data_IF_470793652129
#
_entry.id   IF_470793652129
#
_cell.length_a   1.000
_cell.length_b   1.000
_cell.length_c   1.000
_cell.angle_alpha   90.00
_cell.angle_beta   90.00
_cell.angle_gamma   90.00
#
_symmetry.space_group_name_H-M   'P 1'
#
loop_
_entity.id
_entity.type
_entity.pdbx_description
1 polymer ?
#
# COMPACT_ATOMS: atom_id res chain seq x y z
N UNK A 1 -6.25 -22.41 2.46
CA UNK A 1 -5.21 -22.50 2.97
C UNK A 1 -4.35 -21.38 2.50
N UNK A 2 -4.20 -20.58 3.70
CA UNK A 2 -3.80 -18.76 3.53
C UNK A 2 -2.27 -18.98 2.91
N UNK A 3 -1.74 -18.41 1.69
CA UNK A 3 0.15 -18.34 1.39
C UNK A 3 0.13 -17.16 1.79
N UNK A 4 -0.22 -16.49 3.15
CA UNK A 4 0.20 -15.36 3.78
C UNK A 4 1.89 -15.30 4.26
N UNK A 5 2.50 -15.29 2.93
CA UNK A 5 4.04 -14.72 2.27
C UNK A 5 3.93 -13.02 3.57
N UNK A 6 3.57 -12.80 4.56
CA UNK A 6 3.65 -11.08 5.43
C UNK A 6 4.94 -11.19 5.34
N UNK A 7 5.77 -9.96 4.61
CA UNK A 7 6.72 -9.51 5.43
C UNK A 7 7.04 -8.48 6.70
N UNK A 8 7.90 -9.40 7.63
CA UNK A 8 8.04 -8.97 8.69
C UNK A 8 8.62 -7.51 9.27
N UNK A 9 8.33 -7.37 10.43
CA UNK A 9 8.75 -5.30 10.80
C UNK A 9 10.36 -5.95 10.89
N UNK A 10 10.80 -6.92 11.02
CA UNK A 10 12.16 -7.04 11.22
C UNK A 10 13.11 -7.07 9.96
N UNK A 11 12.54 -7.83 8.84
CA UNK A 11 12.97 -8.34 7.37
C UNK A 11 12.81 -6.55 6.71
N UNK A 12 11.57 -5.89 6.79
CA UNK A 12 11.65 -4.42 6.52
C UNK A 12 13.07 -3.38 7.23
N UNK A 13 13.29 -3.80 8.37
CA UNK A 13 14.36 -2.79 9.33
C UNK A 13 15.25 -3.43 8.88
N UNK A 14 15.29 -4.40 8.33
CA UNK A 14 17.17 -5.40 7.74
C UNK A 14 17.26 -4.89 6.00
N UNK A 15 16.24 -4.55 5.66
CA UNK A 15 16.40 -3.79 4.00
C UNK A 15 15.87 -4.86 3.07
N UNK A 16 15.08 -5.56 3.69
CA UNK A 16 14.40 -6.62 2.50
C UNK A 16 14.17 -5.70 1.33
N UNK A 17 12.94 -5.14 1.41
CA UNK A 17 12.51 -4.25 -0.01
C UNK A 17 13.70 -3.85 -0.85
N UNK A 18 14.17 -3.04 -0.11
CA UNK A 18 15.59 -2.23 -1.05
C UNK A 18 15.91 -3.25 -1.65
N UNK A 19 16.41 -4.70 -0.62
CA UNK A 19 17.19 -5.80 -1.48
C UNK A 19 16.36 -6.61 -2.61
N UNK A 20 15.15 -6.55 -2.37
CA UNK A 20 14.16 -7.11 -3.23
C UNK A 20 14.37 -6.03 -4.58
N UNK A 21 14.23 -4.69 -4.54
CA UNK A 21 14.17 -3.84 -6.12
C UNK A 21 15.32 -3.61 -6.16
N UNK A 22 16.74 -4.03 -5.72
CA UNK A 22 17.94 -4.07 -6.43
C UNK A 22 18.18 -4.28 -7.96
N UNK A 23 17.49 -5.18 -8.18
CA UNK A 23 17.87 -5.75 -9.68
C UNK A 23 16.93 -4.67 -10.96
N UNK A 24 15.66 -4.61 -10.22
CA UNK A 24 14.60 -3.80 -10.71
C UNK A 24 15.31 -2.47 -11.14
N UNK A 25 16.05 -1.89 -9.99
CA UNK A 25 16.73 -0.88 -10.20
C UNK A 25 17.74 -0.33 -10.79
N UNK A 26 18.78 -1.60 -10.92
CA UNK A 26 19.92 -1.91 -12.07
C UNK A 26 20.04 -1.84 -13.41
N UNK A 27 18.61 -2.39 -13.44
CA UNK A 27 18.14 -2.42 -14.79
C UNK A 27 17.00 -0.72 -15.36
N UNK A 28 17.44 -0.43 -14.48
CA UNK A 28 16.70 1.21 -14.46
C UNK A 28 14.95 1.46 -14.45
N UNK A 29 14.79 -0.04 -14.21
CA UNK A 29 12.74 0.11 -14.07
C UNK A 29 12.82 0.89 -12.68
N UNK A 30 13.29 1.10 -11.96
CA UNK A 30 13.10 1.28 -10.91
C UNK A 30 13.76 2.54 -9.99
N UNK A 31 13.53 3.71 -9.92
CA UNK A 31 14.46 4.62 -8.96
C UNK A 31 14.13 4.00 -7.65
N UNK A 32 15.65 3.57 -6.46
CA UNK A 32 15.87 3.64 -5.24
C UNK A 32 15.53 5.13 -4.59
N UNK A 33 14.85 5.50 -3.78
CA UNK A 33 15.10 5.97 -2.84
C UNK A 33 15.99 5.98 -1.98
N UNK A 34 16.96 7.22 -1.37
CA UNK A 34 17.67 6.77 -0.04
C UNK A 34 17.27 6.82 1.43
N UNK A 35 17.72 6.00 2.17
CA UNK A 35 17.35 6.24 3.55
C UNK A 35 17.23 6.97 3.91
N UNK A 36 18.35 8.67 3.45
CA UNK A 36 17.98 9.97 4.07
C UNK A 36 16.93 10.91 3.38
N UNK A 37 17.11 10.29 1.87
CA UNK A 37 15.42 10.68 1.27
C UNK A 37 14.20 10.60 1.75
N UNK A 38 14.39 9.20 2.42
CA UNK A 38 13.14 8.98 3.09
C UNK A 38 13.03 9.28 4.49
N UNK A 39 14.00 9.38 5.18
CA UNK A 39 14.23 10.08 6.76
C UNK A 39 14.11 11.55 6.41
N UNK A 40 14.16 11.92 5.64
CA UNK A 40 13.71 13.62 5.08
C UNK A 40 12.72 13.77 4.96
N UNK A 41 11.80 12.93 4.09
CA UNK A 41 10.10 12.87 3.71
C UNK A 41 10.04 12.71 5.12
N UNK A 42 9.40 11.70 5.91
CA UNK A 42 8.84 11.76 6.79
C UNK A 42 9.34 12.71 8.35
N UNK A 43 10.27 12.78 8.13
CA UNK A 43 10.31 14.40 9.01
C UNK A 43 9.45 15.47 8.54
N UNK A 44 9.27 16.03 7.66
CA UNK A 44 8.70 16.93 7.08
C UNK A 44 6.90 16.88 6.97
N UNK A 45 7.15 15.48 6.96
CA UNK A 45 5.11 15.07 7.48
C UNK A 45 4.93 15.67 8.52
N UNK A 46 6.15 14.55 9.35
CA UNK A 46 6.00 15.33 11.03
C UNK A 46 6.30 16.61 11.62
N UNK A 47 6.95 17.20 10.83
CA UNK A 47 6.43 18.86 11.19
C UNK A 47 5.65 19.49 10.27
N UNK A 48 4.71 18.87 9.40
CA UNK A 48 3.49 19.84 8.39
C UNK A 48 2.19 18.73 9.20
N UNK A 49 2.03 17.76 10.70
CA UNK A 49 1.57 17.68 11.02
C UNK A 49 0.12 18.45 11.43
N UNK A 50 -1.25 18.26 10.68
CA UNK A 50 -2.20 19.64 11.06
C UNK A 50 -2.99 19.07 12.28
N UNK A 51 -2.65 17.48 12.78
CA UNK A 51 -3.43 17.23 13.87
C UNK A 51 -2.92 17.93 15.12
N UNK A 52 -3.78 19.12 15.75
CA UNK A 52 -3.69 19.39 17.01
C UNK A 52 -3.38 18.70 18.43
N UNK A 53 -3.53 17.89 18.48
CA UNK A 53 -2.88 16.67 19.68
C UNK A 53 -1.54 16.08 19.28
N UNK A 54 -1.36 16.19 17.95
CA UNK A 54 0.44 15.69 17.79
C UNK A 54 0.25 14.26 16.84
N UNK A 55 -0.75 13.43 17.51
CA UNK A 55 -0.78 12.20 16.87
C UNK A 55 -0.80 11.77 15.38
N UNK A 56 -0.29 10.91 14.91
CA UNK A 56 0.20 10.49 13.53
C UNK A 56 -0.58 8.91 13.48
N UNK A 57 -1.87 9.57 12.47
CA UNK A 57 -2.92 8.48 12.06
C UNK A 57 -1.96 7.97 10.26
N UNK A 58 -2.26 6.75 9.64
CA UNK A 58 -2.06 6.62 8.75
C UNK A 58 -2.91 5.78 8.12
N UNK A 59 -3.55 6.21 6.92
CA UNK A 59 -4.42 5.41 6.37
C UNK A 59 -3.77 3.99 5.37
N UNK A 60 -4.91 3.17 5.96
CA UNK A 60 -4.52 1.56 5.49
C UNK A 60 -5.77 1.51 4.45
N UNK A 61 -5.35 1.22 3.20
CA UNK A 61 -6.27 0.86 1.90
C UNK A 61 -5.86 -0.19 0.84
N UNK A 62 -4.79 -0.41 2.11
CA UNK A 62 -4.27 -2.12 0.77
C UNK A 62 -3.33 -3.19 1.86
N UNK A 63 -2.55 -3.21 1.57
CA UNK A 63 -1.40 -4.43 2.61
C UNK A 63 -1.32 -4.23 4.00
N UNK A 64 -1.26 -2.76 4.09
CA UNK A 64 -1.63 -2.43 5.76
C UNK A 64 -2.87 -2.66 6.36
N UNK A 65 -4.01 -3.32 5.43
CA UNK A 65 -5.17 -3.76 6.47
C UNK A 65 -4.82 -4.50 7.33
N UNK A 66 -4.05 -5.99 6.53
CA UNK A 66 -3.45 -7.08 7.05
C UNK A 66 -2.19 -7.18 7.30
N UNK A 67 -1.30 -6.48 6.97
CA UNK A 67 -0.25 -6.85 7.56
C UNK A 67 0.66 -5.28 7.29
N UNK A 68 0.34 -4.48 8.99
CA UNK A 68 1.20 -3.00 9.09
C UNK A 68 2.16 -3.29 9.12
N UNK A 69 3.10 -4.27 10.01
CA UNK A 69 4.08 -4.00 10.23
C UNK A 69 5.13 -3.19 10.64
N UNK A 70 4.24 -2.22 11.93
CA UNK A 70 4.33 -1.16 12.16
C UNK A 70 3.72 -1.17 13.75
N UNK A 71 4.10 -0.46 14.81
CA UNK A 71 3.28 -0.68 15.58
C UNK A 71 2.18 0.75 16.16
N UNK A 72 1.24 0.26 16.50
CA UNK A 72 -0.42 1.34 16.29
C UNK A 72 -0.49 1.12 17.69
N UNK A 73 -1.45 2.37 18.20
CA UNK A 73 -2.36 2.10 19.60
C UNK A 73 -3.66 2.22 19.06
N UNK A 74 -4.13 2.30 18.22
CA UNK A 74 -5.58 2.67 17.94
C UNK A 74 -5.72 2.53 16.67
N UNK A 75 -6.71 1.29 16.24
CA UNK A 75 -7.19 1.08 14.84
C UNK A 75 -8.55 1.36 14.60
N UNK A 76 -9.19 2.49 13.34
CA UNK A 76 -10.65 2.53 13.66
C UNK A 76 -11.14 2.51 12.54
N UNK A 77 -11.87 2.04 11.83
CA UNK A 77 -12.51 2.04 10.59
C UNK A 77 -12.68 3.87 10.03
N UNK A 78 -12.30 3.51 9.12
CA UNK A 78 -12.59 5.10 8.00
C UNK A 78 -12.73 4.66 7.28
N UNK A 79 -12.72 6.37 6.33
CA UNK A 79 -13.21 6.57 5.04
C UNK A 79 -12.73 7.45 4.48
N UNK A 80 -12.12 7.67 3.36
CA UNK A 80 -11.43 8.91 2.63
C UNK A 80 -12.44 9.46 1.50
N UNK A 81 -12.45 10.30 1.51
CA UNK A 81 -13.03 11.18 0.63
C UNK A 81 -12.22 11.73 -0.81
N UNK A 82 -12.65 11.57 -2.31
CA UNK A 82 -12.18 11.94 -3.53
C UNK A 82 -11.00 11.15 -3.92
N UNK A 83 -10.86 10.09 -3.43
CA UNK A 83 -10.03 8.79 -3.84
C UNK A 83 -10.25 7.54 -3.56
N UNK A 84 -10.25 6.50 -4.56
CA UNK A 84 -10.22 5.36 -4.70
C UNK A 84 -9.51 4.75 -4.79
N UNK A 85 -9.50 3.44 -4.40
CA UNK A 85 -7.93 2.40 -4.25
C UNK A 85 -8.44 1.49 -5.94
N UNK A 86 -7.07 1.46 -6.49
CA UNK A 86 -7.62 0.44 -7.83
C UNK A 86 -5.97 -0.08 -7.97
N UNK A 87 -5.71 -1.45 -8.93
CA UNK A 87 -4.66 -1.53 -9.10
C UNK A 87 -3.54 -1.34 -10.34
N UNK A 88 -3.36 -0.40 -9.94
CA UNK A 88 -2.79 0.97 -10.69
C UNK A 88 -1.16 1.20 -10.66
N UNK A 89 -0.41 0.26 -9.80
CA UNK A 89 0.94 0.21 -9.82
C UNK A 89 1.74 -1.14 -10.26
N UNK A 90 2.25 -1.11 -11.48
CA UNK A 90 3.30 -2.05 -12.27
C UNK A 90 4.43 -2.35 -10.85
N UNK A 91 4.11 -3.75 -10.85
CA UNK A 91 5.78 -3.90 -9.74
C UNK A 91 6.37 -5.35 -10.33
N UNK A 92 7.70 -4.29 -10.03
CA UNK A 92 8.59 -5.73 -10.07
C UNK A 92 9.53 -6.54 -8.82
N UNK A 93 9.42 -5.69 -8.18
CA UNK A 93 9.29 -6.14 -6.89
C UNK A 93 7.92 -6.72 -5.90
N UNK A 94 8.53 -7.66 -4.88
CA UNK A 94 7.61 -8.03 -3.62
C UNK A 94 6.32 -8.88 -4.49
N UNK A 95 5.38 -8.80 -5.14
CA UNK A 95 4.21 -9.59 -5.81
C UNK A 95 4.34 -9.55 -7.24
N UNK A 96 5.36 -9.00 -7.56
CA UNK A 96 6.35 -9.40 -9.01
C UNK A 96 7.49 -9.64 -9.21
N UNK A 97 7.94 -9.96 -10.68
CA UNK A 97 9.45 -10.35 -10.71
C UNK A 97 9.06 -9.23 -12.15
N UNK A 98 11.06 -9.61 -12.72
CA UNK A 98 11.30 -8.60 -13.88
C UNK A 98 10.10 -9.93 -15.21
N UNK A 99 10.34 -11.13 -15.12
CA UNK A 99 9.63 -11.88 -15.69
C UNK A 99 8.40 -11.93 -15.85
N UNK A 100 7.91 -11.60 -14.91
CA UNK A 100 6.43 -11.77 -14.80
C UNK A 100 6.04 -10.63 -13.44
N UNK A 101 5.49 -9.82 -13.81
CA UNK A 101 5.71 -8.09 -13.39
C UNK A 101 4.01 -8.83 -12.62
N UNK A 102 4.21 -7.92 -11.28
CA UNK A 102 2.67 -8.17 -10.73
C UNK A 102 1.92 -6.86 -10.82
N UNK A 103 0.69 -6.39 -10.07
CA UNK A 103 -0.18 -5.18 -10.05
C UNK A 103 -0.13 -5.35 -8.37
N UNK A 104 -0.15 -3.64 -7.87
CA UNK A 104 -0.11 -3.53 -6.00
C UNK A 104 -1.10 -2.14 -6.33
N UNK A 105 -1.94 -1.95 -5.49
CA UNK A 105 -2.99 -1.08 -5.27
C UNK A 105 -2.02 -0.16 -5.12
N UNK A 106 -2.64 1.50 -5.28
CA UNK A 106 -2.42 2.80 -5.40
C UNK A 106 -3.99 3.59 -4.94
N UNK A 107 -3.89 4.41 -4.51
CA UNK A 107 -4.80 5.35 -4.60
C UNK A 107 -4.97 6.72 -5.63
N UNK A 108 -6.01 6.35 -6.20
CA UNK A 108 -6.09 7.25 -7.54
C UNK A 108 -7.29 8.39 -7.18
N UNK A 109 -7.65 9.27 -7.71
CA UNK A 109 -8.62 10.51 -7.86
C UNK A 109 -9.98 9.91 -8.08
N UNK A 110 -11.10 10.07 -7.18
CA UNK A 110 -12.41 9.13 -7.56
C UNK A 110 -13.51 9.48 -6.49
N UNK A 111 -14.42 9.05 -5.73
CA UNK A 111 -15.46 9.20 -4.87
C UNK A 111 -15.05 9.07 -3.83
N UNK A 112 -14.83 7.99 -3.25
CA UNK A 112 -14.24 7.28 -1.76
C UNK A 112 -13.58 6.30 -1.60
N UNK A 113 -13.13 5.81 -0.70
CA UNK A 113 -12.58 4.92 0.19
C UNK A 113 -12.43 4.55 1.33
N UNK A 114 -13.29 3.13 1.58
CA UNK A 114 -13.21 2.62 2.67
C UNK A 114 -11.97 1.85 3.39
N UNK A 115 -11.29 2.07 4.85
CA UNK A 115 -10.24 1.81 4.97
C UNK A 115 -10.26 1.56 6.62
N UNK A 116 -8.93 1.92 6.94
CA UNK A 116 -8.57 2.27 8.57
C UNK A 116 -7.92 3.15 8.95
N UNK A 117 -7.89 4.14 9.60
CA UNK A 117 -7.04 4.50 10.62
C UNK A 117 -6.05 3.81 11.86
N UNK A 118 -4.78 4.29 11.31
CA UNK A 118 -3.84 3.30 12.36
C UNK A 118 -3.44 4.21 13.37
N UNK A 119 -3.74 5.08 14.42
CA UNK A 119 -2.84 5.58 14.97
C UNK A 119 -1.59 4.83 15.62
N UNK A 120 -0.21 5.55 14.85
CA UNK A 120 0.58 5.25 15.35
C UNK A 120 1.51 5.65 17.21
N UNK A 121 2.13 4.34 17.33
CA UNK A 121 2.81 4.57 18.74
C UNK A 121 3.80 5.48 19.09
N UNK A 122 3.19 6.52 19.98
CA UNK A 122 3.99 7.66 20.44
C UNK A 122 5.83 7.73 20.92
N UNK A 123 5.77 6.20 21.96
CA UNK A 123 6.79 6.05 21.97
C UNK A 123 8.45 5.78 21.50
N UNK A 124 7.52 5.47 19.84
CA UNK A 124 8.64 4.89 19.01
C UNK A 124 8.55 5.23 17.64
N UNK A 125 8.16 6.38 17.29
CA UNK A 125 7.38 7.55 16.21
C UNK A 125 8.54 7.39 15.01
N UNK A 126 9.58 7.85 15.77
CA UNK A 126 10.52 8.15 14.43
C UNK A 126 10.77 6.68 13.70
N UNK A 127 10.97 5.94 14.64
CA UNK A 127 11.42 4.05 14.33
C UNK A 127 10.46 3.67 13.65
N UNK A 128 9.27 3.94 13.97
CA UNK A 128 8.17 3.57 13.11
C UNK A 128 8.04 3.81 11.51
N UNK A 129 8.18 5.38 11.88
CA UNK A 129 8.14 5.63 10.42
C UNK A 129 9.30 5.61 9.56
N UNK A 130 10.33 5.35 10.39
CA UNK A 130 11.58 4.53 9.24
C UNK A 130 11.12 3.43 8.70
N UNK A 131 10.26 2.41 9.59
CA UNK A 131 10.08 0.85 8.61
C UNK A 131 8.33 1.36 7.89
N UNK A 132 7.82 1.99 8.00
CA UNK A 132 6.91 2.65 7.24
C UNK A 132 7.30 2.97 5.90
N UNK A 133 8.31 3.93 5.80
CA UNK A 133 8.97 4.47 4.97
C UNK A 133 9.86 3.80 4.11
N UNK A 134 10.53 2.55 4.58
CA UNK A 134 11.02 1.80 3.88
C UNK A 134 10.43 0.84 3.09
N UNK A 135 9.27 0.98 4.24
CA UNK A 135 8.21 -0.30 3.03
C UNK A 135 7.58 0.54 1.85
N UNK A 136 6.98 1.46 2.09
CA UNK A 136 5.78 2.46 1.05
C UNK A 136 7.03 3.34 -0.11
N UNK A 137 7.67 3.79 0.67
CA UNK A 137 8.93 4.85 -0.48
C UNK A 137 9.70 4.40 -0.53
N UNK A 138 10.18 3.26 -0.55
CA UNK A 138 11.60 2.85 -1.12
C UNK A 138 11.58 2.80 -3.18
N UNK A 139 10.84 2.94 -3.68
CA UNK A 139 10.58 3.42 -4.92
C UNK A 139 10.48 4.71 -5.29
N UNK A 140 9.15 5.39 -4.45
CA UNK A 140 8.95 6.27 -4.49
C UNK A 140 7.70 6.03 -5.86
N UNK A 141 6.95 5.25 -5.81
CA UNK A 141 6.05 5.22 -6.62
C UNK A 141 4.36 5.94 -5.70
N UNK A 142 5.22 6.53 -4.57
CA UNK A 142 3.46 7.32 -4.02
C UNK A 142 3.88 8.40 -3.45
N UNK A 143 2.85 9.25 -3.04
CA UNK A 143 3.39 10.23 -2.77
C UNK A 143 2.49 10.44 -1.37
N UNK A 144 3.26 10.79 0.07
CA UNK A 144 2.24 10.96 1.44
C UNK A 144 2.49 12.36 1.53
N UNK A 145 0.58 12.03 1.82
CA UNK A 145 -0.17 13.10 1.71
C UNK A 145 -0.39 13.20 3.38
N UNK A 146 -0.97 14.49 3.94
CA UNK A 146 -2.08 14.60 4.83
C UNK A 146 -3.35 14.86 3.75
N UNK A 147 -3.97 13.41 4.41
CA UNK A 147 -5.75 14.17 4.33
C UNK A 147 -6.59 14.07 5.72
N UNK A 148 -7.78 14.52 5.63
CA UNK A 148 -8.69 14.44 6.42
C UNK A 148 -9.27 12.99 5.94
N UNK A 149 -9.22 11.99 6.94
CA UNK A 149 -10.05 10.68 6.93
C UNK A 149 -11.37 10.46 7.99
N UNK A 150 -12.43 10.75 7.44
CA UNK A 150 -13.69 10.39 8.39
C UNK A 150 -13.09 9.12 8.91
N UNK A 151 -13.85 9.09 10.10
CA UNK A 151 -13.63 7.94 11.60
C UNK A 151 -14.53 7.46 11.99
N UNK A 152 -15.30 6.26 11.80
CA UNK A 152 -16.74 5.85 12.62
C UNK A 152 -16.81 7.09 14.16
N UNK A 153 -15.56 6.68 15.07
CA UNK A 153 -15.41 6.66 16.11
C UNK A 153 -14.82 7.91 16.73
N UNK A 154 -14.05 8.62 16.14
CA UNK A 154 -13.12 9.97 16.09
C UNK A 154 -13.91 11.08 15.37
N UNK A 155 -14.50 10.81 14.32
CA UNK A 155 -14.79 12.01 13.49
C UNK A 155 -13.96 12.22 12.59
N UNK A 156 -13.73 13.74 12.36
CA UNK A 156 -12.47 13.80 11.27
C UNK A 156 -11.28 13.51 11.78
N UNK A 157 -9.96 13.18 11.49
CA UNK A 157 -8.69 13.19 11.85
C UNK A 157 -7.61 13.50 10.10
N UNK A 158 -6.56 14.10 10.29
CA UNK A 158 -5.46 13.66 9.62
C UNK A 158 -4.73 12.41 9.38
N UNK A 159 -4.60 12.03 8.45
CA UNK A 159 -3.53 10.93 8.02
C UNK A 159 -3.02 11.05 7.31
N UNK A 160 -1.72 10.07 7.45
CA UNK A 160 -0.87 10.10 6.20
C UNK A 160 -1.14 9.18 5.27
N UNK A 161 -1.44 9.52 3.96
CA UNK A 161 -2.27 8.97 2.73
C UNK A 161 -0.79 8.67 1.94
N UNK A 162 -0.82 7.28 1.48
CA UNK A 162 0.07 6.95 0.38
C UNK A 162 -0.31 7.08 -1.26
N UNK A 163 -1.00 8.09 -1.96
CA UNK A 163 -1.30 8.81 -2.86
C UNK A 163 -0.22 8.31 -4.35
N UNK A 164 -1.11 7.41 -5.55
CA UNK A 164 -0.24 6.89 -6.33
C UNK A 164 0.13 8.23 -7.19
N UNK A 165 1.38 8.68 -7.47
CA UNK A 165 2.06 9.22 -8.37
C UNK A 165 2.02 9.02 -10.03
N UNK A 166 0.86 9.34 -10.34
CA UNK A 166 0.57 9.05 -11.80
C UNK A 166 2.17 9.69 -12.60
N UNK A 167 2.96 10.72 -12.63
CA UNK A 167 4.34 10.58 -13.35
C UNK A 167 4.92 9.49 -12.74
N UNK A 168 4.63 8.88 -11.69
CA UNK A 168 5.53 7.42 -12.00
C UNK A 168 5.80 6.24 -12.70
N UNK A 169 6.75 6.11 -13.53
CA UNK A 169 6.69 4.99 -14.97
C UNK A 169 6.40 3.97 -14.79
N UNK A 170 5.61 3.50 -13.43
CA UNK A 170 5.36 2.24 -13.48
C UNK A 170 3.26 2.42 -13.13
N UNK A 171 3.08 3.86 -13.48
CA UNK A 171 2.05 4.14 -13.06
C UNK A 171 0.63 3.12 -14.35
N UNK A 172 -0.14 2.17 -13.65
CA UNK A 172 -0.71 1.15 -15.15
C UNK A 172 -2.23 1.82 -15.03
N UNK A 173 -2.13 2.79 -15.22
CA UNK A 173 -3.62 3.70 -15.16
C UNK A 173 -4.32 3.66 -16.78
N UNK A 174 -3.71 2.94 -17.97
CA UNK A 174 -3.51 3.10 -19.12
C UNK A 174 -4.59 1.75 -19.53
N UNK A 175 -4.03 0.43 -18.45
CA UNK A 175 -4.49 -0.70 -18.61
C UNK A 175 -6.14 -0.53 -18.63
N UNK A 176 -6.17 -2.01 -19.53
CA UNK A 176 -7.64 -2.45 -19.42
C UNK A 176 -8.22 -3.25 -17.79
N UNK A 177 -9.85 -3.06 -17.66
CA UNK A 177 -9.90 -4.37 -16.61
C UNK A 177 -9.34 -5.73 -16.72
N UNK A 178 -9.43 -5.84 -18.18
CA UNK A 178 -8.77 -7.19 -18.50
C UNK A 178 -7.57 -7.61 -18.56
N UNK A 179 -6.75 -6.65 -18.84
CA UNK A 179 -5.11 -6.21 -18.57
C UNK A 179 -4.94 -6.74 -17.44
N UNK A 180 -5.62 -6.02 -16.12
CA UNK A 180 -5.23 -5.98 -15.22
C UNK A 180 -5.40 -7.49 -14.45
N UNK A 181 -6.71 -7.84 -15.05
CA UNK A 181 -6.93 -9.43 -14.48
C UNK A 181 -5.81 -10.09 -14.44
N UNK A 182 -5.49 -10.21 -15.64
CA UNK A 182 -4.20 -11.08 -16.75
C UNK A 182 -2.68 -10.46 -15.86
N UNK A 183 -2.68 -9.47 -15.53
CA UNK A 183 -1.01 -9.56 -14.47
C UNK A 183 -1.37 -9.71 -13.03
N UNK A 184 -2.55 -9.41 -12.63
CA UNK A 184 -3.23 -9.56 -11.45
C UNK A 184 -2.62 -11.79 -11.21
N UNK A 185 -3.54 -12.37 -11.84
CA UNK A 185 -3.72 -13.59 -12.25
C UNK A 185 -2.25 -14.54 -12.42
N UNK A 186 -1.32 -13.43 -13.17
CA UNK A 186 -0.02 -13.91 -13.91
C UNK A 186 1.33 -13.23 -12.26
N UNK A 187 1.06 -12.51 -12.29
CA UNK A 187 2.13 -12.00 -11.08
C UNK A 187 2.55 -12.51 -10.31
N UNK A 188 3.91 -12.85 -10.23
CA UNK A 188 4.90 -13.66 -9.02
C UNK A 188 5.84 -12.98 -8.50
N UNK A 189 6.22 -12.79 -7.26
CA UNK A 189 7.51 -12.28 -6.84
C UNK A 189 7.74 -13.06 -5.53
N UNK A 190 9.29 -12.37 -4.55
CA UNK A 190 9.13 -13.00 -3.66
C UNK A 190 8.57 -12.87 -2.36
N UNK A 191 7.04 -11.99 -2.35
CA UNK A 191 6.66 -11.94 -1.37
C UNK A 191 5.06 -12.89 -2.02
N UNK A 192 4.85 -13.92 -2.76
CA UNK A 192 3.97 -14.32 -3.25
C UNK A 192 2.88 -13.81 -4.40
N UNK A 193 1.74 -14.40 -5.19
CA UNK A 193 1.30 -13.79 -5.93
C UNK A 193 0.37 -12.49 -6.07
N UNK A 194 0.41 -11.98 -7.18
CA UNK A 194 -0.15 -10.40 -7.28
C UNK A 194 -2.16 -10.80 -6.65
N UNK A 195 -1.85 -11.89 -7.16
CA UNK A 195 -3.56 -12.68 -6.32
C UNK A 195 -3.64 -13.08 -5.03
N UNK A 196 -2.86 -13.40 -5.01
CA UNK A 196 -2.66 -13.66 -2.98
C UNK A 196 -2.89 -12.37 -2.30
N UNK A 197 -2.43 -11.36 -2.77
CA UNK A 197 -2.63 -9.93 -2.25
C UNK A 197 -3.72 -9.14 -2.69
N UNK A 198 -4.72 -9.45 -3.96
CA UNK A 198 -6.03 -9.04 -4.01
C UNK A 198 -6.83 -9.90 -2.98
N UNK A 199 -6.76 -10.97 -2.73
CA UNK A 199 -7.54 -11.39 -2.17
C UNK A 199 -7.58 -12.08 -0.77
N UNK A 200 -5.86 -11.47 -0.25
CA UNK A 200 -6.11 -10.96 1.40
C UNK A 200 -6.50 -9.72 1.49
N UNK A 201 -6.50 -8.60 0.56
CA UNK A 201 -7.57 -7.59 0.45
C UNK A 201 -8.76 -7.13 0.56
N UNK A 202 -9.38 -8.30 -0.06
CA UNK A 202 -10.51 -8.43 -0.07
C UNK A 202 -11.45 -9.05 0.84
N UNK A 203 -10.26 -10.30 1.81
CA UNK A 203 -10.96 -10.52 2.85
C UNK A 203 -10.86 -10.14 4.13
N UNK A 204 -9.43 -8.74 4.14
CA UNK A 204 -9.55 -7.64 4.94
C UNK A 204 -10.70 -6.59 5.00
N UNK A 205 -11.31 -6.64 3.78
CA UNK A 205 -12.31 -5.98 3.51
C UNK A 205 -13.84 -6.29 4.15
N UNK A 206 -14.10 -7.36 3.80
CA UNK A 206 -15.12 -7.89 4.48
C UNK A 206 -15.11 -8.56 5.75
N UNK A 207 -13.84 -9.04 6.42
CA UNK A 207 -13.72 -8.89 8.30
C UNK A 207 -14.14 -7.76 8.46
N UNK A 208 -14.28 -6.29 7.60
CA UNK A 208 -14.83 -4.94 8.18
C UNK A 208 -16.12 -4.76 7.71
N UNK A 209 -16.68 -5.76 7.27
CA UNK A 209 -17.94 -5.61 6.56
C UNK A 209 -18.51 -4.69 5.29
N UNK A 210 -16.79 -3.93 4.62
CA UNK A 210 -17.01 -3.41 3.71
C UNK A 210 -16.72 -4.26 2.27
N UNK A 211 -17.71 -4.04 1.44
CA UNK A 211 -17.70 -4.98 -0.03
C UNK A 211 -16.96 -3.61 -0.80
N UNK A 212 -16.08 -4.10 -1.54
CA UNK A 212 -15.82 -2.88 -2.93
C UNK A 212 -16.11 -3.68 -4.32
N UNK A 213 -16.53 -3.62 -4.60
CA UNK A 213 -17.33 -3.95 -6.07
C UNK A 213 -16.38 -4.10 -7.37
N UNK A 214 -14.95 -3.15 -6.98
CA UNK A 214 -14.26 -3.23 -8.34
C UNK A 214 -13.44 -4.51 -7.70
N UNK A 215 -12.55 -4.58 -6.56
CA UNK A 215 -12.08 -5.69 -6.22
C UNK A 215 -12.59 -6.63 -5.76
N UNK A 216 -14.04 -6.78 -5.42
CA UNK A 216 -14.99 -8.39 -5.74
C UNK A 216 -15.15 -8.70 -7.40
N UNK A 217 -14.91 -7.86 -8.44
CA UNK A 217 -14.95 -7.89 -9.97
C UNK A 217 -13.79 -8.48 -10.03
N UNK A 218 -12.25 -8.10 -9.71
CA UNK A 218 -11.23 -8.11 -9.80
C UNK A 218 -10.92 -9.99 -9.54
N UNK A 219 -11.16 -10.32 -8.04
CA UNK A 219 -10.90 -11.41 -7.33
C UNK A 219 -12.01 -12.72 -8.15
N UNK A 220 -13.51 -12.45 -8.89
CA UNK A 220 -13.70 -13.39 -9.33
C UNK A 220 -13.29 -13.57 -10.51
N UNK A 221 -12.70 -12.51 -11.74
CA UNK A 221 -12.24 -12.52 -13.01
C UNK A 221 -11.10 -13.19 -12.55
N UNK A 222 -10.08 -12.65 -11.86
CA UNK A 222 -8.77 -14.17 -11.38
C UNK A 222 -8.89 -15.11 -11.13
N UNK A 223 -10.01 -15.17 -10.22
CA UNK A 223 -10.50 -16.81 -10.00
C UNK A 223 -10.60 -17.90 -11.12
N UNK A 224 -11.08 -17.33 -11.84
CA UNK A 224 -11.40 -18.19 -13.27
C UNK A 224 -10.41 -17.74 -14.08
N UNK A 225 -9.59 -17.31 -14.87
CA UNK A 225 -8.29 -17.43 -15.32
C UNK A 225 -7.36 -18.24 -14.84
N UNK A 226 -7.68 -18.03 -13.18
CA UNK A 226 -6.67 -19.37 -12.67
C UNK A 226 -6.97 -20.44 -12.68
N UNK A 227 -8.49 -20.83 -12.54
CA UNK A 227 -8.86 -22.38 -13.06
C UNK A 227 -8.76 -23.27 -14.83
N UNK A 228 -8.75 -22.04 -15.39
CA UNK A 228 -8.23 -22.38 -16.71
C UNK A 228 -6.94 -22.97 -17.24
#
# INVERSE_FOLDING_TARGET
MQSVTNISREAIQNGAIEAMAKEAADLGLVRLTTAEERRQSWQRMLTENPNSDGRVWVFAYGSLLWNPAFHFTEQVDAYLNGYHRDFCLRTYIGRGNLEQPGLVLGLEKGQHCYGQALCMAPEHLDSELDILWAREMVTGAYTPMWLPVDTQAEGSVHAIVFVMDRDYPQYAGDLSFEERCQDLALGVGPLGRASDYLLDTVSALESMNIVDDLLERYACRVRALMSD
#
